data_IF_751283013291
#
_entry.id   IF_751283013291
#
_cell.length_a   1.000
_cell.length_b   1.000
_cell.length_c   1.000
_cell.angle_alpha   90.00
_cell.angle_beta   90.00
_cell.angle_gamma   90.00
#
_symmetry.space_group_name_H-M   'P 1'
#
loop_
_entity.id
_entity.type
_entity.pdbx_description
1 polymer ?
#
# COMPACT_ATOMS: atom_id res chain seq x y z
N UNK A 1 1.59 6.83 38.02
CA UNK A 1 1.87 5.52 37.51
C UNK A 1 2.21 5.27 35.95
N UNK A 2 2.93 4.53 35.23
CA UNK A 2 3.40 4.17 33.66
C UNK A 2 1.80 3.08 33.79
N UNK A 3 1.04 3.36 32.52
CA UNK A 3 0.50 2.32 32.55
C UNK A 3 0.36 1.02 32.13
N UNK A 4 -0.82 0.08 32.29
CA UNK A 4 -0.95 -1.35 31.94
C UNK A 4 -0.07 -2.22 31.47
N UNK A 5 1.33 -1.74 30.80
CA UNK A 5 2.08 -2.07 29.90
C UNK A 5 3.76 -2.24 30.63
N UNK A 6 4.22 -2.99 30.14
CA UNK A 6 5.93 -2.87 30.97
C UNK A 6 7.23 -2.52 29.80
N UNK A 7 5.93 -1.41 28.77
CA UNK A 7 6.82 -0.65 28.08
C UNK A 7 6.88 0.73 27.83
N UNK A 8 7.95 1.95 27.88
CA UNK A 8 7.65 3.10 27.69
C UNK A 8 8.06 3.81 26.64
N UNK A 9 6.70 4.73 26.17
CA UNK A 9 6.66 5.45 24.94
C UNK A 9 8.19 6.69 25.21
N UNK A 10 9.15 6.27 24.16
CA UNK A 10 10.20 7.26 24.28
C UNK A 10 10.25 8.01 22.98
N UNK A 11 10.58 9.71 23.34
CA UNK A 11 10.35 10.34 21.77
C UNK A 11 12.10 10.95 22.10
N UNK A 12 12.99 10.44 20.41
CA UNK A 12 13.68 11.33 20.18
C UNK A 12 13.62 12.35 19.36
N UNK A 13 14.57 13.31 19.51
CA UNK A 13 14.92 14.27 18.39
C UNK A 13 15.48 13.78 17.59
N UNK A 14 14.78 13.75 16.16
CA UNK A 14 15.68 13.75 14.60
C UNK A 14 14.78 12.26 14.42
N UNK A 15 14.99 11.85 12.96
CA UNK A 15 14.62 10.97 12.48
C UNK A 15 15.60 9.72 12.47
N UNK A 16 16.74 9.25 13.57
CA UNK A 16 17.41 8.08 13.67
C UNK A 16 16.97 7.49 15.55
N UNK A 17 16.85 6.34 15.38
CA UNK A 17 16.18 5.69 16.73
C UNK A 17 17.24 4.75 17.30
N UNK A 18 18.04 5.06 18.25
CA UNK A 18 18.96 4.47 18.56
C UNK A 18 18.50 2.85 19.16
N UNK A 19 19.44 1.83 18.43
CA UNK A 19 19.25 0.48 18.79
C UNK A 19 18.56 0.06 20.64
N UNK A 20 19.30 0.70 21.19
CA UNK A 20 19.37 0.80 22.79
C UNK A 20 19.53 2.12 23.48
N UNK A 21 19.18 1.96 24.44
CA UNK A 21 19.28 3.25 25.62
C UNK A 21 19.25 2.91 26.94
N UNK A 22 19.93 3.58 28.05
CA UNK A 22 20.58 3.19 28.93
C UNK A 22 19.87 3.87 30.33
N UNK A 23 18.75 3.10 30.94
CA UNK A 23 18.13 3.66 32.11
C UNK A 23 18.61 3.11 33.33
N UNK A 24 18.66 3.72 34.05
CA UNK A 24 19.34 3.24 35.69
C UNK A 24 20.65 2.34 35.46
N UNK A 25 21.32 2.23 34.42
CA UNK A 25 22.74 1.46 34.22
C UNK A 25 22.11 0.05 33.60
N UNK A 26 21.00 -0.09 33.03
CA UNK A 26 20.27 -1.07 32.41
C UNK A 26 20.60 -1.14 31.05
N UNK A 27 20.49 -1.59 29.96
CA UNK A 27 20.16 -1.50 28.14
C UNK A 27 18.52 -2.03 28.36
N UNK A 28 18.04 -1.02 27.18
CA UNK A 28 16.85 -0.97 26.96
C UNK A 28 16.64 -1.36 25.35
N UNK A 29 16.35 -2.12 24.64
CA UNK A 29 16.59 -2.36 23.17
C UNK A 29 15.34 -1.46 23.02
N UNK A 30 15.23 -0.52 22.17
CA UNK A 30 14.41 0.38 21.40
C UNK A 30 13.79 -0.10 20.45
N UNK A 31 12.88 -0.24 20.51
CA UNK A 31 11.87 -0.96 19.16
C UNK A 31 11.18 0.89 18.31
N UNK A 32 10.91 0.77 16.92
CA UNK A 32 10.49 1.81 16.48
C UNK A 32 8.37 1.86 16.60
N UNK A 33 8.35 2.97 17.31
CA UNK A 33 7.05 2.92 17.92
C UNK A 33 6.24 2.54 16.53
N UNK A 34 5.36 1.51 16.35
CA UNK A 34 4.32 1.09 15.17
C UNK A 34 3.12 1.76 15.63
N UNK A 35 2.64 3.24 14.76
CA UNK A 35 1.09 3.98 15.09
C UNK A 35 0.20 3.13 15.19
N UNK A 36 -0.42 2.71 15.80
CA UNK A 36 -1.79 1.91 15.54
C UNK A 36 -3.00 3.23 14.92
N UNK A 37 -3.65 2.72 14.49
CA UNK A 37 -5.05 3.73 13.90
C UNK A 37 -5.64 4.25 14.93
N UNK A 38 -6.00 5.00 15.20
CA UNK A 38 -7.05 5.74 16.37
C UNK A 38 -8.37 4.90 16.14
N UNK A 39 -8.82 4.34 17.31
CA UNK A 39 -10.29 3.57 17.21
C UNK A 39 -11.37 4.07 18.34
N UNK A 40 -12.40 4.63 17.69
CA UNK A 40 -12.93 5.22 19.08
C UNK A 40 -13.68 4.06 20.05
N UNK A 41 -13.60 4.46 20.66
CA UNK A 41 -14.07 3.72 22.02
C UNK A 41 -15.33 3.74 22.40
N UNK A 42 -16.36 4.54 21.81
CA UNK A 42 -17.25 5.03 22.00
C UNK A 42 -18.37 4.47 20.83
N UNK A 43 -18.12 4.44 19.50
CA UNK A 43 -18.88 3.74 18.41
C UNK A 43 -18.15 2.90 16.96
N UNK A 44 -16.61 2.24 17.93
CA UNK A 44 -15.82 1.54 17.43
C UNK A 44 -15.40 1.40 16.19
N UNK A 45 -16.04 2.88 15.62
CA UNK A 45 -15.15 3.13 14.43
C UNK A 45 -13.95 3.51 14.38
N UNK A 46 -12.70 3.10 13.22
CA UNK A 46 -11.57 3.64 12.86
C UNK A 46 -11.19 5.25 12.53
N UNK A 47 -10.29 5.84 13.10
CA UNK A 47 -10.39 7.37 12.30
C UNK A 47 -10.20 8.10 13.26
N UNK A 48 -11.12 8.39 14.36
CA UNK A 48 -10.91 9.34 15.45
C UNK A 48 -11.30 8.36 17.07
N UNK A 49 -10.93 9.74 18.22
CA UNK A 49 -10.79 9.28 19.58
C UNK A 49 -12.47 9.43 20.00
N UNK A 50 -12.72 8.72 20.70
CA UNK A 50 -13.80 9.04 21.72
C UNK A 50 -14.67 10.65 21.95
N UNK A 51 -13.44 10.88 22.35
CA UNK A 51 -13.70 12.75 22.52
C UNK A 51 -14.09 13.65 21.55
N UNK A 52 -13.66 13.28 20.05
CA UNK A 52 -13.98 13.65 18.89
C UNK A 52 -14.76 13.12 18.22
N UNK A 53 -15.70 11.87 18.69
CA UNK A 53 -16.85 11.29 18.28
C UNK A 53 -18.12 11.82 17.40
N UNK A 54 -18.15 11.69 16.27
CA UNK A 54 -19.34 12.86 15.61
C UNK A 54 -20.98 12.13 16.40
N UNK A 55 -20.53 10.81 16.94
CA UNK A 55 -21.87 10.09 17.28
C UNK A 55 -21.53 10.30 19.33
N UNK A 56 -21.62 11.71 19.78
CA UNK A 56 -21.29 11.91 20.83
C UNK A 56 -22.78 11.85 21.87
N UNK A 57 -23.48 12.02 20.94
CA UNK A 57 -25.01 11.94 21.44
C UNK A 57 -25.93 10.63 21.14
N UNK A 58 -25.23 9.74 20.87
CA UNK A 58 -25.31 8.42 20.91
C UNK A 58 -24.79 7.15 22.16
N UNK A 59 -25.33 6.37 23.06
CA UNK A 59 -25.15 5.40 23.50
C UNK A 59 -23.69 4.88 23.17
N UNK A 60 -22.52 4.62 24.07
CA UNK A 60 -21.92 3.78 23.64
C UNK A 60 -22.06 2.65 23.22
N UNK A 61 -21.25 1.47 22.05
CA UNK A 61 -21.33 0.68 21.36
C UNK A 61 -20.45 -0.44 22.39
N UNK A 62 -20.32 -1.83 22.43
CA UNK A 62 -19.87 -3.11 23.13
C UNK A 62 -18.91 -3.03 22.45
N UNK A 63 -17.73 -3.15 23.17
CA UNK A 63 -16.33 -3.77 22.41
C UNK A 63 -16.86 -4.90 21.59
N UNK A 64 -17.34 -6.26 22.01
CA UNK A 64 -17.53 -7.03 21.86
C UNK A 64 -18.85 -7.43 20.59
N UNK A 65 -19.89 -7.18 21.29
CA UNK A 65 -21.37 -7.57 20.02
C UNK A 65 -21.52 -6.24 19.35
N UNK A 66 -21.02 -4.98 19.53
CA UNK A 66 -21.45 -3.37 19.04
C UNK A 66 -22.82 -3.03 19.10
N UNK A 67 -23.43 -4.02 19.97
CA UNK A 67 -24.77 -3.34 20.63
C UNK A 67 -24.56 -1.72 21.11
N UNK A 68 -25.47 -1.18 21.33
CA UNK A 68 -25.69 -0.19 22.11
C UNK A 68 -25.87 -0.41 23.65
N UNK A 69 -24.64 0.45 24.23
CA UNK A 69 -24.70 -0.02 25.92
C UNK A 69 -25.62 0.57 26.44
N UNK A 70 -26.98 0.07 27.32
CA UNK A 70 -27.71 0.71 27.82
C UNK A 70 -26.84 1.58 29.11
N UNK A 71 -27.89 2.62 29.91
CA UNK A 71 -27.20 3.35 30.42
C UNK A 71 -26.41 2.88 32.14
N UNK A 72 -27.29 1.87 32.12
CA UNK A 72 -26.47 0.29 33.39
C UNK A 72 -25.89 -0.38 32.78
N UNK A 73 -24.41 -0.13 33.28
CA UNK A 73 -23.90 -1.53 31.85
C UNK A 73 -24.21 -2.95 33.03
N UNK A 74 -24.63 -3.13 33.80
CA UNK A 74 -25.00 -4.64 34.33
C UNK A 74 -26.41 -4.83 33.18
N UNK A 75 -27.02 -4.35 32.79
CA UNK A 75 -28.19 -4.98 32.27
C UNK A 75 -27.35 -4.97 31.23
N UNK A 76 -26.64 -5.11 30.09
CA UNK A 76 -26.14 -5.42 28.74
C UNK A 76 -25.33 -6.86 28.98
N UNK A 77 -26.59 -7.62 28.63
CA UNK A 77 -26.07 -9.43 27.97
C UNK A 77 -25.33 -9.00 26.87
N UNK A 78 -24.12 -9.52 26.70
CA UNK A 78 -23.20 -9.61 25.65
C UNK A 78 -23.21 -10.55 24.79
N UNK A 79 -23.86 -10.13 23.60
CA UNK A 79 -24.40 -11.07 22.69
C UNK A 79 -23.25 -12.05 21.52
N UNK A 80 -23.32 -12.85 20.71
CA UNK A 80 -22.20 -12.95 19.88
C UNK A 80 -21.30 -12.32 19.21
N UNK A 81 -20.10 -11.97 19.38
CA UNK A 81 -19.24 -10.64 18.80
C UNK A 81 -19.40 -10.58 17.28
N UNK A 82 -19.35 -9.56 17.05
CA UNK A 82 -19.56 -8.89 16.03
C UNK A 82 -19.16 -7.31 16.07
N UNK A 83 -18.50 -7.74 14.36
CA UNK A 83 -17.42 -6.27 13.62
C UNK A 83 -18.32 -5.84 13.06
N UNK A 84 -18.25 -4.34 13.20
CA UNK A 84 -18.54 -3.25 12.41
C UNK A 84 -18.35 -2.98 10.91
N UNK A 85 -17.24 -3.33 11.10
CA UNK A 85 -16.47 -2.79 9.88
C UNK A 85 -16.59 -4.17 8.73
N UNK A 86 -16.49 -5.62 9.13
CA UNK A 86 -16.68 -6.79 8.53
C UNK A 86 -18.28 -7.16 8.21
N UNK A 87 -18.95 -7.02 8.98
CA UNK A 87 -20.59 -7.28 8.98
C UNK A 87 -20.43 -8.29 9.41
N UNK A 88 -19.29 -9.49 10.40
CA UNK A 88 -19.30 -10.47 10.72
C UNK A 88 -19.25 -10.96 12.37
N UNK A 89 -19.70 -12.09 12.64
CA UNK A 89 -19.92 -12.47 13.75
C UNK A 89 -19.14 -13.54 14.04
N UNK A 90 -18.02 -13.47 13.96
CA UNK A 90 -16.57 -14.15 14.27
C UNK A 90 -16.13 -13.81 14.87
N UNK A 91 -15.55 -12.34 14.92
CA UNK A 91 -14.85 -11.39 16.13
C UNK A 91 -15.20 -10.34 15.96
N UNK A 92 -14.86 -9.31 17.22
CA UNK A 92 -15.16 -8.30 16.93
C UNK A 92 -14.42 -6.91 16.51
N UNK A 93 -15.04 -6.00 15.93
CA UNK A 93 -14.12 -4.89 15.74
C UNK A 93 -12.70 -4.25 15.96
N UNK A 94 -12.33 -4.67 17.09
CA UNK A 94 -11.02 -4.58 18.31
C UNK A 94 -10.43 -5.05 17.90
N UNK A 95 -10.55 -6.91 17.85
CA UNK A 95 -9.65 -8.00 17.60
C UNK A 95 -8.78 -7.75 16.43
N UNK A 96 -7.58 -8.41 17.06
CA UNK A 96 -6.52 -8.37 16.35
C UNK A 96 -6.84 -9.43 14.58
N UNK A 97 -7.18 -10.02 15.02
CA UNK A 97 -7.76 -11.01 13.66
C UNK A 97 -8.41 -10.51 12.36
N UNK A 98 -9.19 -9.45 13.11
CA UNK A 98 -10.00 -8.74 12.20
C UNK A 98 -9.34 -7.94 10.69
N UNK A 99 -9.63 -8.75 9.68
CA UNK A 99 -9.07 -8.25 8.26
C UNK A 99 -9.06 -6.56 7.96
N UNK A 100 -10.43 -5.75 8.00
CA UNK A 100 -10.23 -4.42 8.23
C UNK A 100 -9.60 -3.49 9.33
N UNK A 101 -9.35 -3.90 10.49
CA UNK A 101 -8.34 -3.61 11.10
C UNK A 101 -6.89 -3.80 10.76
N UNK A 102 -6.72 -5.25 10.39
CA UNK A 102 -5.14 -5.08 9.96
C UNK A 102 -4.87 -4.55 8.74
N UNK A 103 -5.47 -3.69 7.86
CA UNK A 103 -5.74 -3.36 6.78
C UNK A 103 -5.11 -1.91 7.30
N UNK A 104 -5.91 -1.18 8.04
CA UNK A 104 -6.06 -0.20 8.47
C UNK A 104 -4.64 0.40 9.71
N UNK A 105 -3.94 -0.97 10.33
CA UNK A 105 -2.47 -0.64 10.93
C UNK A 105 -1.65 -1.01 9.73
N UNK A 106 -2.04 -1.67 8.47
CA UNK A 106 -0.71 -1.59 7.31
C UNK A 106 -0.30 -0.06 6.90
N UNK A 107 -1.46 0.53 6.67
CA UNK A 107 -1.90 1.38 5.98
C UNK A 107 -1.31 3.21 7.39
N UNK A 108 -1.90 2.86 8.17
CA UNK A 108 -0.82 3.45 9.53
C UNK A 108 0.39 3.32 9.45
N UNK A 109 0.94 2.27 9.49
CA UNK A 109 2.63 1.64 9.41
C UNK A 109 3.40 2.33 7.98
N UNK A 110 2.45 2.38 7.49
CA UNK A 110 3.24 2.78 5.61
C UNK A 110 3.63 4.04 5.41
N UNK A 111 2.36 4.89 6.24
CA UNK A 111 1.96 6.47 6.64
C UNK A 111 3.00 6.83 7.36
N UNK A 112 3.49 6.49 8.40
CA UNK A 112 4.49 6.64 9.11
C UNK A 112 5.83 6.16 8.67
N UNK A 113 6.10 5.02 8.05
CA UNK A 113 7.80 5.14 7.18
C UNK A 113 7.42 6.14 6.38
N UNK A 114 6.58 6.44 5.49
CA UNK A 114 6.93 7.65 4.33
C UNK A 114 7.02 8.69 4.97
N UNK A 115 6.55 9.28 6.22
CA UNK A 115 6.81 10.67 6.76
C UNK A 115 8.38 10.76 7.57
N UNK A 116 8.46 9.49 7.69
CA UNK A 116 9.79 9.48 8.18
C UNK A 116 10.93 9.56 7.27
N UNK A 117 10.70 8.61 5.87
CA UNK A 117 11.82 8.59 4.82
C UNK A 117 11.64 10.16 4.21
N UNK A 118 10.45 11.04 3.82
CA UNK A 118 10.37 12.49 3.74
C UNK A 118 11.35 13.43 4.72
N UNK A 119 11.48 13.54 6.16
CA UNK A 119 11.44 14.00 6.92
C UNK A 119 13.07 13.94 7.05
N UNK A 120 13.51 12.51 6.93
CA UNK A 120 15.38 12.25 6.47
C UNK A 120 15.39 12.90 5.56
N UNK A 121 15.14 13.36 3.92
CA UNK A 121 15.38 13.75 3.04
C UNK A 121 15.43 15.24 3.24
N UNK A 122 14.38 16.07 3.87
CA UNK A 122 14.60 17.15 3.94
C UNK A 122 15.44 17.47 4.87
N UNK A 123 16.06 16.92 6.10
CA UNK A 123 17.88 17.22 6.65
C UNK A 123 18.92 16.58 6.25
N UNK A 124 18.43 15.89 4.98
CA UNK A 124 19.97 15.62 4.47
C UNK A 124 20.07 16.80 3.99
N UNK A 125 21.70 17.70 4.75
CA UNK A 125 22.51 18.53 3.70
C UNK A 125 21.97 18.29 2.26
N UNK A 126 22.31 18.87 1.20
CA UNK A 126 22.38 18.85 -0.37
C UNK A 126 24.05 18.85 -0.55
N UNK A 127 23.89 18.03 -1.18
CA UNK A 127 25.30 17.65 -1.44
C UNK A 127 25.82 19.12 -2.03
N UNK A 128 27.56 19.19 -1.57
CA UNK A 128 27.93 20.28 -2.36
C UNK A 128 27.71 20.37 -3.64
N UNK A 129 27.32 21.40 -4.16
CA UNK A 129 26.85 22.02 -5.99
C UNK A 129 28.24 22.13 -6.62
N UNK A 130 28.72 20.68 -7.22
CA UNK A 130 29.87 20.81 -7.83
C UNK A 130 30.41 21.95 -8.85
N UNK A 131 29.60 23.06 -8.46
CA UNK A 131 29.28 24.28 -9.63
C UNK A 131 29.79 25.10 -8.98
N UNK A 132 31.25 25.45 -8.28
CA UNK A 132 31.60 26.96 -7.34
C UNK A 132 32.72 26.71 -7.55
N UNK A 133 33.23 26.06 -8.60
CA UNK A 133 34.74 25.99 -8.62
C UNK A 133 34.75 26.52 -10.18
N UNK A 134 34.63 28.09 -10.36
CA UNK A 134 34.79 28.85 -11.60
C UNK A 134 34.99 30.03 -11.24
N UNK A 135 36.43 30.80 -11.48
CA UNK A 135 36.54 31.84 -11.90
C UNK A 135 36.81 33.07 -10.49
N UNK A 136 38.04 32.91 -9.92
CA UNK A 136 38.74 33.85 -9.49
C UNK A 136 40.28 33.52 -9.57
N UNK A 137 40.93 33.75 -10.19
CA UNK A 137 42.66 33.69 -10.56
C UNK A 137 42.43 35.57 -10.24
N UNK A 138 43.74 35.65 -9.83
CA UNK A 138 44.21 36.85 -8.89
C UNK A 138 44.72 38.24 -10.08
N UNK A 139 44.72 39.44 -10.09
CA UNK A 139 45.69 40.22 -10.38
C UNK A 139 46.22 40.46 -9.45
N UNK A 140 47.89 39.88 -10.15
CA UNK A 140 48.96 40.61 -8.77
C UNK A 140 49.31 42.01 -9.28
N UNK A 141 49.53 42.81 -7.85
CA UNK A 141 50.68 43.90 -7.89
C UNK A 141 51.05 44.17 -6.47
N UNK A 142 52.20 44.75 -6.12
CA UNK A 142 52.70 45.30 -5.00
C UNK A 142 53.15 46.72 -5.51
N UNK A 143 53.39 47.71 -4.60
CA UNK A 143 53.85 47.47 -3.05
C UNK A 143 53.58 49.09 -2.54
N UNK A 144 54.05 49.66 -1.74
CA UNK A 144 54.60 49.35 -0.33
C UNK A 144 54.24 50.04 1.09
N UNK A 145 54.22 49.43 2.01
CA UNK A 145 54.60 50.39 3.67
C UNK A 145 54.30 49.53 4.86
N UNK A 146 55.56 49.51 5.86
CA UNK A 146 55.85 49.33 6.86
C UNK A 146 54.44 49.84 7.70
N UNK A 147 54.39 48.90 9.27
CA UNK A 147 54.86 49.17 10.26
C UNK A 147 54.23 47.76 11.14
N UNK A 148 55.42 47.52 11.45
CA UNK A 148 55.67 46.37 12.75
C UNK A 148 54.28 46.24 13.84
N UNK A 149 53.89 44.82 13.76
CA UNK A 149 53.93 44.26 15.16
C UNK A 149 54.20 42.55 15.35
N UNK A 150 55.05 42.13 16.73
CA UNK A 150 55.86 41.11 17.07
C UNK A 150 55.00 40.31 17.63
N UNK A 151 54.48 39.05 17.13
CA UNK A 151 54.22 38.06 18.05
C UNK A 151 55.17 36.44 17.35
N UNK A 152 55.56 36.46 18.65
CA UNK A 152 56.60 34.74 18.49
C UNK A 152 55.67 34.02 19.02
N UNK A 153 55.92 32.38 18.11
CA UNK A 153 55.25 31.45 18.78
C UNK A 153 55.08 30.31 17.31
N UNK A 154 55.97 29.77 16.90
CA UNK A 154 56.12 28.14 16.27
C UNK A 154 57.28 28.08 17.59
N UNK A 155 56.94 26.20 17.47
CA UNK A 155 56.42 25.09 16.41
C UNK A 155 55.90 24.25 17.44
N UNK A 156 55.33 22.94 16.87
CA UNK A 156 55.89 22.48 15.95
C UNK A 156 54.61 21.79 14.91
N UNK A 157 54.93 21.64 13.32
CA UNK A 157 53.89 20.11 12.58
C UNK A 157 53.74 18.90 13.00
N UNK A 158 52.13 18.56 12.79
CA UNK A 158 52.28 16.89 12.14
C UNK A 158 51.43 16.95 11.04
N UNK A 159 52.68 16.88 9.97
CA UNK A 159 52.27 15.91 8.77
C UNK A 159 51.31 15.20 8.64
N UNK A 160 50.49 16.05 7.17
CA UNK A 160 50.22 15.00 6.42
C UNK A 160 48.84 13.69 6.81
N UNK A 161 47.52 14.10 7.12
CA UNK A 161 46.68 12.54 6.81
C UNK A 161 46.74 12.48 5.49
N UNK A 162 46.64 11.18 5.06
CA UNK A 162 46.07 10.73 3.47
C UNK A 162 44.98 10.75 3.12
N UNK A 163 45.29 11.40 1.75
CA UNK A 163 43.95 10.65 0.70
C UNK A 163 43.22 9.99 0.98
N UNK A 164 41.79 10.49 1.36
CA UNK A 164 40.70 9.57 1.43
C UNK A 164 40.70 9.34 -0.10
N UNK A 165 40.80 8.14 -0.14
CA UNK A 165 40.33 7.33 -2.04
C UNK A 165 38.84 8.04 -2.15
N UNK A 166 38.47 8.64 -3.29
CA UNK A 166 37.52 9.32 -3.71
C UNK A 166 36.47 7.59 -4.04
N UNK A 167 35.52 7.97 -4.12
CA UNK A 167 34.45 6.50 -4.56
C UNK A 167 34.93 6.41 -5.76
N UNK A 168 35.48 4.61 -6.05
CA UNK A 168 35.76 4.64 -6.95
C UNK A 168 34.44 4.12 -7.51
N UNK A 169 34.60 4.58 -9.52
CA UNK A 169 33.64 4.58 -10.18
C UNK A 169 32.69 2.97 -10.23
N UNK A 170 33.50 2.16 -9.76
CA UNK A 170 32.84 0.47 -9.78
C UNK A 170 32.09 0.29 -9.18
N UNK A 171 31.73 1.26 -7.76
CA UNK A 171 30.60 1.19 -6.64
C UNK A 171 29.20 1.36 -7.42
N UNK A 172 29.53 2.63 -8.59
CA UNK A 172 28.18 3.51 -8.79
C UNK A 172 27.48 2.38 -10.13
N UNK A 173 28.59 1.42 -11.04
CA UNK A 173 27.97 0.89 -12.13
C UNK A 173 27.21 -0.58 -11.30
N UNK A 174 27.61 -1.25 -10.65
CA UNK A 174 26.81 -2.10 -9.26
C UNK A 174 26.00 -1.54 -8.50
N UNK A 175 25.53 -0.36 -8.72
CA UNK A 175 23.86 0.15 -8.06
C UNK A 175 23.07 -0.01 -9.44
N UNK A 176 23.83 0.43 -10.53
CA UNK A 176 22.80 0.65 -11.50
C UNK A 176 22.16 -0.74 -12.03
N UNK A 177 22.76 -2.00 -12.31
CA UNK A 177 23.04 -2.98 -12.36
C UNK A 177 21.70 -3.69 -11.21
N UNK A 178 21.97 -3.33 -10.21
CA UNK A 178 21.14 -3.97 -9.09
C UNK A 178 19.39 -3.53 -9.56
N UNK A 179 19.41 -2.04 -9.91
CA UNK A 179 18.24 -1.33 -10.27
C UNK A 179 17.81 -1.74 -11.47
N UNK A 180 18.36 -2.30 -12.61
CA UNK A 180 18.11 -2.53 -13.28
C UNK A 180 17.16 -4.40 -13.32
N UNK A 181 18.29 -4.98 -12.97
CA UNK A 181 17.55 -6.26 -12.55
C UNK A 181 16.43 -6.22 -11.39
N UNK A 182 16.28 -5.32 -10.29
CA UNK A 182 15.34 -5.30 -9.83
C UNK A 182 14.14 -4.75 -10.79
N UNK A 183 14.10 -4.20 -11.66
CA UNK A 183 13.37 -3.64 -12.51
C UNK A 183 12.34 -4.39 -13.51
N UNK A 184 13.64 -5.46 -13.90
CA UNK A 184 13.25 -6.69 -14.83
C UNK A 184 11.99 -7.18 -14.03
N UNK A 185 12.41 -7.59 -12.47
CA UNK A 185 11.58 -8.66 -11.54
C UNK A 185 10.66 -8.30 -11.70
N UNK A 186 10.55 -6.74 -11.09
CA UNK A 186 9.11 -6.10 -11.46
C UNK A 186 8.10 -6.62 -12.79
N UNK A 187 8.60 -6.17 -13.40
CA UNK A 187 8.33 -5.89 -15.33
C UNK A 187 7.65 -7.80 -15.32
N UNK A 188 8.13 -8.63 -14.73
CA UNK A 188 7.95 -9.63 -14.79
C UNK A 188 6.97 -10.14 -14.17
N UNK A 189 6.60 -9.70 -12.59
CA UNK A 189 5.83 -9.72 -11.54
C UNK A 189 4.74 -8.98 -12.34
N UNK A 190 4.48 -8.07 -12.97
CA UNK A 190 3.51 -7.51 -13.57
C UNK A 190 3.07 -8.68 -14.61
N UNK A 191 4.04 -8.77 -15.52
CA UNK A 191 3.59 -10.16 -16.93
C UNK A 191 2.81 -10.88 -16.13
N UNK A 192 3.23 -11.47 -15.14
CA UNK A 192 2.57 -13.02 -14.47
C UNK A 192 1.00 -12.60 -13.62
N UNK A 193 0.87 -11.21 -13.05
CA UNK A 193 -0.42 -10.57 -12.41
C UNK A 193 -1.37 -10.68 -13.92
N UNK A 194 -1.06 -10.11 -14.97
CA UNK A 194 -2.01 -9.46 -16.06
C UNK A 194 -2.34 -11.02 -17.21
N UNK A 195 -1.45 -12.16 -16.58
CA UNK A 195 -1.87 -13.48 -17.73
C UNK A 195 -2.46 -14.11 -16.34
N UNK A 196 -2.15 -14.07 -15.40
CA UNK A 196 -3.35 -14.78 -14.47
C UNK A 196 -4.91 -14.21 -14.65
N UNK A 197 -4.81 -12.50 -14.64
CA UNK A 197 -6.36 -12.04 -14.57
C UNK A 197 -7.26 -12.00 -15.80
N UNK A 198 -5.69 -12.31 -17.09
CA UNK A 198 -6.57 -12.95 -18.22
C UNK A 198 -7.37 -14.38 -18.42
N UNK A 199 -6.53 -15.00 -18.14
CA UNK A 199 -7.15 -16.40 -17.92
C UNK A 199 -8.46 -16.13 -16.55
N UNK A 200 -8.51 -15.88 -15.66
CA UNK A 200 -9.48 -15.27 -15.15
C UNK A 200 -11.15 -15.26 -15.52
N UNK A 201 -10.44 -13.73 -17.01
CA UNK A 201 -11.67 -13.67 -17.89
C UNK A 201 -11.94 -14.42 -18.29
N UNK A 202 -10.93 -15.25 -19.14
CA UNK A 202 -11.60 -16.23 -20.10
C UNK A 202 -12.16 -17.15 -19.10
N UNK A 203 -12.01 -17.83 -18.06
CA UNK A 203 -12.97 -18.73 -17.12
C UNK A 203 -14.35 -17.97 -16.85
N UNK A 204 -14.85 -16.78 -16.47
CA UNK A 204 -15.37 -16.60 -16.30
C UNK A 204 -16.03 -16.28 -17.34
N UNK A 205 -15.75 -15.87 -19.25
CA UNK A 205 -16.48 -16.36 -19.99
C UNK A 205 -16.94 -17.42 -20.92
N UNK A 206 -16.16 -18.15 -19.98
CA UNK A 206 -16.69 -19.70 -20.52
C UNK A 206 -17.85 -20.45 -19.66
N UNK A 207 -17.72 -19.67 -18.47
CA UNK A 207 -18.83 -20.14 -17.76
C UNK A 207 -19.83 -19.07 -17.64
N UNK A 208 -20.25 -17.63 -18.29
CA UNK A 208 -21.12 -17.44 -18.52
C UNK A 208 -21.85 -17.99 -19.86
N UNK A 209 -20.69 -18.67 -20.75
CA UNK A 209 -21.30 -19.13 -22.10
C UNK A 209 -21.81 -20.76 -21.56
N UNK A 210 -22.03 -21.57 -20.83
CA UNK A 210 -22.10 -22.68 -20.72
C UNK A 210 -23.40 -22.21 -19.28
N UNK A 211 -23.56 -21.07 -18.94
CA UNK A 211 -24.84 -21.00 -18.25
C UNK A 211 -25.66 -20.36 -19.01
N UNK A 212 -25.56 -19.73 -20.17
CA UNK A 212 -26.15 -19.21 -21.00
C UNK A 212 -26.62 -20.19 -21.38
N UNK A 213 -26.32 -21.07 -22.32
CA UNK A 213 -26.41 -22.38 -23.28
C UNK A 213 -27.53 -23.15 -22.16
N UNK A 214 -27.13 -23.78 -20.83
CA UNK A 214 -28.08 -24.61 -20.26
C UNK A 214 -29.29 -23.68 -20.12
N UNK A 215 -29.36 -22.39 -19.69
CA UNK A 215 -30.78 -21.84 -19.54
C UNK A 215 -31.53 -21.94 -20.55
N UNK A 216 -30.91 -21.33 -22.14
CA UNK A 216 -31.79 -21.83 -23.39
C UNK A 216 -32.08 -23.09 -23.61
N UNK A 217 -31.43 -23.71 -23.35
CA UNK A 217 -31.83 -25.47 -23.02
C UNK A 217 -33.19 -25.62 -22.53
N UNK A 218 -32.93 -25.65 -21.19
CA UNK A 218 -34.15 -25.47 -19.93
C UNK A 218 -34.96 -24.47 -20.87
N UNK A 219 -35.45 -23.48 -21.06
CA UNK A 219 -36.70 -22.49 -21.45
C UNK A 219 -37.10 -23.12 -23.09
N UNK A 220 -36.11 -23.94 -24.01
CA UNK A 220 -36.89 -24.97 -24.70
C UNK A 220 -37.36 -26.14 -25.02
N UNK A 221 -36.90 -27.01 -23.60
CA UNK A 221 -37.53 -27.89 -23.32
C UNK A 221 -38.96 -27.25 -22.28
N UNK A 222 -39.01 -26.46 -21.69
CA UNK A 222 -40.26 -26.26 -21.08
C UNK A 222 -41.28 -25.37 -21.92
N UNK A 223 -40.87 -24.55 -22.92
CA UNK A 223 -41.64 -24.54 -24.09
C UNK A 223 -42.43 -25.69 -24.90
N UNK A 224 -41.71 -26.81 -24.94
CA UNK A 224 -42.11 -28.10 -25.53
C UNK A 224 -42.78 -28.33 -24.61
N UNK A 225 -42.85 -28.41 -23.45
CA UNK A 225 -43.88 -28.96 -22.21
C UNK A 225 -45.36 -28.18 -22.29
N UNK A 226 -44.93 -27.15 -22.70
CA UNK A 226 -45.89 -25.98 -22.64
C UNK A 226 -46.72 -26.62 -23.73
N UNK A 227 -46.16 -26.44 -24.90
CA UNK A 227 -46.78 -26.73 -26.47
C UNK A 227 -47.93 -27.66 -26.21
N UNK A 228 -47.00 -29.46 -25.57
CA UNK A 228 -48.08 -30.72 -25.18
C UNK A 228 -49.42 -30.30 -24.34
N UNK A 229 -49.50 -29.52 -23.45
CA UNK A 229 -50.88 -29.01 -22.26
C UNK A 229 -51.86 -28.50 -22.85
N UNK A 230 -51.97 -28.48 -24.34
CA UNK A 230 -53.18 -27.35 -24.72
C UNK A 230 -54.52 -29.21 -24.84
N UNK A 231 -54.18 -30.11 -24.77
CA UNK A 231 -55.14 -30.98 -24.13
C UNK A 231 -55.71 -30.60 -22.87
N UNK A 232 -57.05 -30.95 -22.39
CA UNK A 232 -57.62 -31.00 -21.00
C UNK A 232 -57.16 -31.57 -19.94
N UNK A 233 -55.94 -31.20 -19.07
CA UNK A 233 -55.36 -31.87 -18.16
C UNK A 233 -55.89 -30.72 -17.01
N UNK A 234 -55.67 -32.04 -16.09
CA UNK A 234 -55.89 -31.65 -14.12
C UNK A 234 -55.48 -30.47 -13.93
N UNK A 235 -55.86 -29.99 -13.06
CA UNK A 235 -55.41 -29.05 -12.39
C UNK A 235 -54.23 -28.69 -11.58
N UNK A 236 -53.87 -30.16 -11.00
CA UNK A 236 -52.94 -30.27 -10.27
C UNK A 236 -51.66 -30.23 -11.00
N UNK A 237 -51.92 -30.14 -12.09
CA UNK A 237 -50.38 -30.85 -12.69
C UNK A 237 -50.24 -29.06 -13.03
N UNK A 238 -50.95 -28.39 -13.22
CA UNK A 238 -49.97 -26.86 -13.83
C UNK A 238 -49.74 -26.24 -12.85
N UNK A 239 -50.28 -26.59 -11.15
CA UNK A 239 -49.50 -25.83 -10.11
C UNK A 239 -48.16 -26.42 -9.89
N UNK A 240 -47.77 -27.92 -9.91
CA UNK A 240 -46.56 -28.56 -10.05
C UNK A 240 -45.29 -27.63 -10.81
N UNK A 241 -45.92 -27.21 -12.22
CA UNK A 241 -45.55 -26.75 -13.44
C UNK A 241 -44.78 -25.61 -12.73
N UNK A 242 -45.61 -24.75 -12.37
CA UNK A 242 -45.46 -23.25 -11.60
C UNK A 242 -44.80 -23.46 -10.75
N UNK A 243 -44.89 -24.71 -9.48
CA UNK A 243 -43.32 -24.61 -8.23
C UNK A 243 -42.16 -25.20 -8.64
N UNK A 244 -42.18 -25.70 -10.21
CA UNK A 244 -41.09 -25.90 -11.05
C UNK A 244 -40.49 -24.69 -10.97
N UNK A 245 -41.28 -24.16 -12.05
CA UNK A 245 -40.51 -22.86 -13.12
C UNK A 245 -40.06 -21.87 -11.62
N UNK A 246 -40.99 -21.64 -10.90
CA UNK A 246 -40.23 -20.57 -9.78
C UNK A 246 -39.00 -20.87 -9.29
N UNK A 247 -39.10 -22.34 -8.51
CA UNK A 247 -37.88 -22.96 -7.97
C UNK A 247 -36.57 -22.65 -8.74
N UNK A 248 -36.62 -22.86 -10.25
CA UNK A 248 -36.02 -23.07 -11.29
C UNK A 248 -35.33 -21.48 -11.54
N UNK A 249 -36.28 -20.42 -11.73
CA UNK A 249 -36.22 -19.13 -12.10
C UNK A 249 -35.33 -18.62 -10.52
N UNK A 250 -35.67 -18.77 -9.46
CA UNK A 250 -34.68 -18.45 -8.26
C UNK A 250 -33.50 -18.59 -7.95
N UNK A 251 -33.49 -20.32 -8.44
CA UNK A 251 -32.06 -20.47 -8.60
C UNK A 251 -30.92 -19.84 -9.45
N UNK A 252 -31.74 -19.35 -10.68
CA UNK A 252 -31.03 -18.94 -11.65
C UNK A 252 -30.85 -17.48 -11.75
N UNK A 253 -31.92 -16.57 -10.93
CA UNK A 253 -31.51 -15.22 -10.24
C UNK A 253 -30.13 -15.04 -9.52
N UNK A 254 -30.10 -16.08 -8.25
CA UNK A 254 -29.29 -16.59 -7.35
C UNK A 254 -28.35 -16.67 -7.92
N UNK A 255 -27.93 -17.16 -9.00
CA UNK A 255 -26.61 -17.39 -9.92
C UNK A 255 -26.15 -16.29 -10.90
N UNK A 256 -26.92 -15.55 -11.30
CA UNK A 256 -26.77 -14.24 -11.47
C UNK A 256 -26.32 -13.18 -10.98
N UNK A 257 -26.73 -12.77 -9.76
CA UNK A 257 -26.47 -12.02 -8.68
C UNK A 257 -25.17 -12.52 -7.98
N UNK A 258 -24.34 -13.58 -8.10
CA UNK A 258 -23.31 -14.21 -8.06
C UNK A 258 -22.12 -13.77 -8.59
N UNK A 259 -22.83 -13.98 -10.21
CA UNK A 259 -21.94 -13.59 -11.59
C UNK A 259 -21.60 -12.10 -11.04
N UNK A 260 -22.26 -11.17 -10.97
CA UNK A 260 -22.49 -9.95 -11.07
C UNK A 260 -21.99 -9.47 -10.12
N UNK A 261 -21.92 -9.73 -8.44
CA UNK A 261 -20.74 -9.69 -7.79
C UNK A 261 -19.47 -10.06 -8.13
N UNK A 262 -19.40 -10.91 -8.62
CA UNK A 262 -17.92 -11.35 -9.14
C UNK A 262 -17.46 -10.89 -9.88
N UNK A 263 -18.59 -10.28 -10.79
CA UNK A 263 -17.63 -9.05 -12.35
C UNK A 263 -17.42 -7.82 -11.46
N UNK A 264 -17.88 -7.07 -10.22
CA UNK A 264 -17.66 -6.28 -9.52
C UNK A 264 -16.84 -6.50 -8.86
N UNK A 265 -16.33 -7.60 -8.25
CA UNK A 265 -15.04 -8.09 -7.65
C UNK A 265 -13.56 -7.52 -8.40
N UNK A 266 -13.70 -8.39 -9.80
CA UNK A 266 -12.62 -8.71 -10.33
C UNK A 266 -12.34 -6.89 -11.13
N UNK A 267 -13.70 -6.39 -11.32
CA UNK A 267 -13.32 -4.83 -12.01
C UNK A 267 -12.83 -3.73 -11.17
N UNK A 268 -13.19 -4.05 -9.63
CA UNK A 268 -12.57 -3.01 -8.92
C UNK A 268 -11.51 -2.95 -8.23
N UNK A 269 -10.52 -4.26 -8.64
CA UNK A 269 -8.98 -5.08 -8.63
C UNK A 269 -8.60 -4.76 -9.55
N UNK A 270 -9.16 -4.72 -10.81
CA UNK A 270 -8.08 -3.87 -11.89
C UNK A 270 -8.13 -2.17 -12.39
N UNK A 271 -8.92 -1.37 -11.16
CA UNK A 271 -8.98 -0.13 -11.53
C UNK A 271 -7.74 0.11 -10.37
N UNK A 272 -7.92 -1.03 -9.29
CA UNK A 272 -6.53 -0.63 -8.52
C UNK A 272 -5.43 -0.84 -9.05
N UNK A 273 -5.35 -2.09 -9.82
CA UNK A 273 -4.04 -2.34 -10.72
C UNK A 273 -3.83 -1.08 -11.46
N UNK A 274 -4.22 -0.51 -12.30
CA UNK A 274 -4.61 0.11 -13.57
C UNK A 274 -3.63 1.47 -12.24
N UNK A 275 -4.36 2.38 -11.19
CA UNK A 275 -3.81 3.33 -10.72
C UNK A 275 -2.22 2.81 -10.03
N UNK A 276 -2.26 1.56 -9.63
CA UNK A 276 -0.61 1.19 -9.33
C UNK A 276 0.32 1.63 -10.35
N UNK A 277 -0.36 1.12 -11.22
CA UNK A 277 0.88 1.08 -12.94
C UNK A 277 0.85 2.32 -13.38
N UNK A 278 -0.24 2.86 -12.91
CA UNK A 278 0.48 4.52 -13.39
C UNK A 278 1.16 5.42 -12.43
N UNK A 279 1.13 5.08 -11.23
CA UNK A 279 1.96 4.98 -10.37
C UNK A 279 3.21 4.93 -10.39
N UNK A 280 3.62 3.96 -11.11
CA UNK A 280 4.64 2.94 -10.88
C UNK A 280 5.27 3.87 -12.36
N UNK A 281 4.69 3.94 -13.59
CA UNK A 281 5.26 4.98 -14.98
C UNK A 281 5.58 6.19 -14.22
N UNK A 282 4.84 7.01 -13.61
CA UNK A 282 5.30 8.34 -13.12
C UNK A 282 6.52 8.46 -12.38
N UNK A 283 6.92 7.34 -11.51
CA UNK A 283 8.34 7.41 -10.84
C UNK A 283 9.63 6.96 -11.82
N UNK A 284 8.80 5.80 -12.69
CA UNK A 284 9.80 6.02 -13.80
C UNK A 284 10.14 7.30 -14.94
N UNK A 285 9.62 7.56 -15.03
CA UNK A 285 9.46 8.87 -15.27
C UNK A 285 10.29 9.72 -15.22
N UNK A 286 10.18 9.96 -13.51
CA UNK A 286 10.91 11.14 -13.08
C UNK A 286 12.41 10.81 -13.20
N UNK A 287 12.23 9.62 -12.65
CA UNK A 287 13.86 8.79 -12.46
C UNK A 287 14.81 9.09 -13.75
N UNK A 288 13.73 9.12 -15.17
CA UNK A 288 14.38 9.15 -16.70
C UNK A 288 14.92 10.73 -16.48
N UNK A 289 13.98 11.71 -16.29
CA UNK A 289 14.07 13.19 -15.94
C UNK A 289 15.57 13.30 -15.33
N UNK A 290 15.42 12.47 -13.82
CA UNK A 290 16.80 13.03 -12.97
C UNK A 290 18.05 12.52 -13.72
N UNK A 291 18.00 11.88 -14.78
CA UNK A 291 19.85 11.65 -15.31
C UNK A 291 20.36 12.27 -16.27
N UNK A 292 21.75 12.63 -15.58
CA UNK A 292 22.34 13.67 -16.17
C UNK A 292 22.37 13.39 -17.55
N UNK A 293 22.81 15.22 -18.31
CA UNK A 293 22.93 14.87 -19.61
C UNK A 293 23.69 14.37 -20.35
N UNK A 294 25.10 13.83 -19.52
CA UNK A 294 26.69 12.93 -20.13
C UNK A 294 25.99 11.65 -20.82
N UNK A 295 24.98 10.92 -20.48
CA UNK A 295 24.42 9.79 -20.36
C UNK A 295 23.32 9.38 -21.45
N UNK A 296 22.48 10.70 -21.92
CA UNK A 296 21.86 10.39 -23.08
C UNK A 296 22.17 10.40 -24.30
N UNK A 297 23.64 11.04 -24.53
CA UNK A 297 24.27 11.03 -25.78
C UNK A 297 24.76 9.62 -26.51
N UNK A 298 25.45 8.43 -25.20
CA UNK A 298 25.51 7.17 -25.19
C UNK A 298 24.51 6.10 -25.80
N UNK A 299 23.16 6.48 -25.47
CA UNK A 299 22.20 5.79 -25.53
C UNK A 299 21.94 5.97 -27.00
N UNK A 300 21.86 7.12 -27.61
CA UNK A 300 21.02 7.56 -28.88
C UNK A 300 22.36 6.66 -30.18
N UNK A 301 23.53 6.15 -29.74
CA UNK A 301 24.35 5.69 -30.40
C UNK A 301 24.54 4.57 -30.64
N UNK A 302 23.74 3.41 -29.55
CA UNK A 302 23.80 1.99 -29.37
C UNK A 302 22.12 1.51 -30.36
N UNK A 303 21.69 2.11 -30.52
CA UNK A 303 20.14 1.77 -31.43
C UNK A 303 19.93 2.15 -32.34
N UNK A 304 21.35 2.85 -32.99
CA UNK A 304 21.22 2.90 -34.58
C UNK A 304 22.36 1.73 -35.61
N UNK A 305 22.50 0.45 -34.54
CA UNK A 305 23.23 -0.51 -35.60
C UNK A 305 22.74 -1.77 -35.59
N UNK A 306 21.27 -1.88 -35.21
CA UNK A 306 20.95 -3.24 -35.68
C UNK A 306 19.38 -3.26 -36.80
N UNK A 307 19.67 -3.14 -38.22
CA UNK A 307 19.04 -3.53 -39.26
C UNK A 307 19.94 -4.69 -39.71
N UNK A 308 18.83 -5.56 -39.61
CA UNK A 308 19.28 -6.95 -40.56
C UNK A 308 19.60 -7.28 -42.17
N UNK A 309 20.40 -6.67 -42.71
CA UNK A 309 20.55 -7.18 -44.03
C UNK A 309 19.83 -8.25 -44.31
N UNK A 310 19.00 -8.00 -45.54
CA UNK A 310 18.53 -9.21 -46.35
C UNK A 310 19.27 -9.83 -47.30
#
# INVERSE_FOLDING_TARGET
MMGSTESVLITFAGTIIPRFVYFKRVSFRCRPHKPKPPTCTRCLAIGHRAHRCPQHSVPAKCRRCASPLPADPDAHVCAQPWCIHCQVNTHSSLDSTCPYLLAKQRDCAKAAFLRRTAMRRATQPSPPSSSAHELLSPPATSPPGSYAAKVKGTPPMCTSSPNKPSPSSSNESRSFDLRLAMLERNQREQQRVSDDLQQKILALTQTLATTTSSLTSQLTELNKQLTTLTAPTSSSHVTKLADMVETTTTAHHTRLVQLENSIVRILTTLETQSKQLESFTYMLNSLQESLPPAKKKERARVGASSTPKT
#
